data_IF_950488290335
#
_entry.id   IF_950488290335
#
_cell.length_a   1.000
_cell.length_b   1.000
_cell.length_c   1.000
_cell.angle_alpha   90.00
_cell.angle_beta   90.00
_cell.angle_gamma   90.00
#
_symmetry.space_group_name_H-M   'P 1'
#
loop_
_entity.id
_entity.type
_entity.pdbx_description
1 polymer ?
#
# COMPACT_ATOMS: atom_id res chain seq x y z
N UNK A 1 16.39 -7.91 -8.02
CA UNK A 1 17.72 -7.65 -9.11
C UNK A 1 19.17 -7.74 -8.15
N UNK A 2 18.49 -8.43 -6.83
CA UNK A 2 19.60 -8.35 -5.58
C UNK A 2 20.03 -9.90 -5.35
N UNK A 3 19.28 -10.63 -5.80
CA UNK A 3 19.35 -12.08 -5.79
C UNK A 3 20.37 -12.12 -6.90
N UNK A 4 20.66 -11.80 -8.29
CA UNK A 4 20.97 -12.47 -9.22
C UNK A 4 22.60 -11.73 -9.29
N UNK A 5 22.64 -10.15 -8.77
CA UNK A 5 23.98 -9.87 -8.74
C UNK A 5 24.98 -10.47 -7.82
N UNK A 6 24.18 -10.71 -6.27
CA UNK A 6 25.16 -11.32 -5.67
C UNK A 6 25.58 -12.75 -5.64
N UNK A 7 24.95 -13.37 -6.62
CA UNK A 7 24.80 -14.99 -7.26
C UNK A 7 26.31 -15.01 -8.22
N UNK A 8 25.83 -13.96 -9.26
CA UNK A 8 27.15 -13.52 -10.13
C UNK A 8 28.44 -12.81 -9.30
N UNK A 9 28.57 -12.09 -8.40
CA UNK A 9 29.37 -11.78 -8.08
C UNK A 9 30.52 -12.59 -7.21
N UNK A 10 29.72 -13.99 -6.44
CA UNK A 10 30.09 -14.78 -6.01
C UNK A 10 30.77 -15.77 -6.97
N UNK A 11 30.18 -15.92 -8.23
CA UNK A 11 30.38 -16.83 -9.19
C UNK A 11 32.11 -16.74 -9.81
N UNK A 12 31.69 -15.07 -9.97
CA UNK A 12 32.71 -13.88 -10.34
C UNK A 12 34.38 -14.02 -9.26
N UNK A 13 33.70 -14.45 -8.11
CA UNK A 13 34.89 -14.89 -7.15
C UNK A 13 35.28 -16.02 -7.08
N UNK A 14 35.17 -16.88 -7.86
CA UNK A 14 35.48 -18.02 -8.42
C UNK A 14 34.73 -19.62 -7.69
N UNK A 15 34.04 -19.44 -7.07
CA UNK A 15 33.07 -20.27 -6.17
C UNK A 15 32.60 -21.25 -7.00
N UNK A 16 31.88 -22.58 -6.32
CA UNK A 16 31.08 -23.09 -6.81
C UNK A 16 29.74 -22.44 -6.79
N UNK A 17 28.72 -23.43 -7.98
CA UNK A 17 26.86 -23.18 -8.18
C UNK A 17 26.47 -23.03 -6.54
N UNK A 18 26.92 -23.82 -5.78
CA UNK A 18 26.22 -24.70 -4.79
C UNK A 18 26.55 -23.42 -3.40
N UNK A 19 27.86 -23.50 -3.48
CA UNK A 19 28.35 -22.58 -2.07
C UNK A 19 27.97 -21.08 -2.55
N UNK A 20 27.45 -20.46 -3.88
CA UNK A 20 27.42 -19.21 -4.89
C UNK A 20 25.62 -18.98 -4.12
N UNK A 21 24.87 -19.96 -4.25
CA UNK A 21 23.34 -20.09 -3.88
C UNK A 21 23.23 -19.65 -2.96
N UNK A 22 24.25 -20.54 -1.72
CA UNK A 22 24.32 -20.44 0.14
C UNK A 22 24.62 -19.28 0.28
N UNK A 23 25.89 -18.32 -0.53
CA UNK A 23 26.06 -17.33 -0.06
C UNK A 23 24.80 -16.07 -0.70
N UNK A 24 24.58 -16.28 -2.01
CA UNK A 24 23.06 -15.21 -2.16
C UNK A 24 22.21 -15.50 -1.63
N UNK A 25 21.76 -16.30 -0.96
CA UNK A 25 20.34 -16.90 -0.10
C UNK A 25 21.01 -16.18 1.54
N UNK A 26 22.20 -16.43 1.77
CA UNK A 26 22.40 -15.53 3.12
C UNK A 26 22.48 -14.09 3.24
N UNK A 27 22.35 -13.13 2.45
CA UNK A 27 22.47 -11.89 2.09
C UNK A 27 20.95 -11.38 1.80
N UNK A 28 20.94 -11.80 0.54
CA UNK A 28 19.88 -11.24 0.03
C UNK A 28 18.48 -11.92 0.71
N UNK A 29 18.75 -13.23 0.76
CA UNK A 29 17.05 -13.99 1.54
C UNK A 29 17.13 -12.88 2.60
N UNK A 30 17.70 -12.62 3.66
CA UNK A 30 17.94 -12.18 4.58
C UNK A 30 17.01 -10.28 4.72
N UNK A 31 17.57 -9.75 3.78
CA UNK A 31 17.04 -8.10 3.26
C UNK A 31 15.78 -8.52 2.34
N UNK A 32 15.37 -9.35 1.92
CA UNK A 32 13.60 -9.67 1.34
C UNK A 32 13.12 -9.78 3.04
N UNK A 33 13.60 -11.04 3.01
CA UNK A 33 12.41 -10.85 4.60
C UNK A 33 12.20 -10.42 5.38
N UNK A 34 13.65 -9.10 5.17
CA UNK A 34 13.46 -8.10 6.39
C UNK A 34 12.24 -7.15 5.45
N UNK A 35 12.51 -7.07 4.40
CA UNK A 35 11.31 -5.82 3.68
C UNK A 35 9.83 -6.23 3.66
N UNK A 36 9.79 -8.00 3.37
CA UNK A 36 8.92 -8.98 3.34
C UNK A 36 8.08 -8.67 4.52
N UNK A 37 8.45 -8.31 6.07
CA UNK A 37 8.27 -8.24 7.45
C UNK A 37 7.60 -6.94 7.46
N UNK A 38 8.55 -5.96 7.04
CA UNK A 38 7.99 -4.11 7.62
C UNK A 38 6.55 -4.43 6.87
N UNK A 39 6.60 -4.96 5.28
CA UNK A 39 5.43 -4.19 4.48
C UNK A 39 4.27 -5.29 5.17
N UNK A 40 4.22 -6.64 5.64
CA UNK A 40 3.39 -6.98 6.39
C UNK A 40 2.66 -6.12 7.41
N UNK A 41 3.73 -6.05 8.39
CA UNK A 41 3.12 -5.19 9.59
C UNK A 41 2.54 -3.91 9.06
N UNK A 42 2.90 -3.34 8.18
CA UNK A 42 2.55 -1.93 7.29
C UNK A 42 0.90 -2.13 7.56
N UNK A 43 1.15 -3.77 6.20
CA UNK A 43 -0.49 -4.17 5.42
C UNK A 43 -1.45 -4.39 7.10
N UNK A 44 -1.02 -5.53 7.61
CA UNK A 44 -2.00 -5.60 9.10
C UNK A 44 -2.22 -4.45 10.08
N UNK A 45 -2.41 -3.11 9.42
CA UNK A 45 -2.39 -2.01 10.24
C UNK A 45 -3.72 -2.01 9.66
N UNK A 46 -4.60 -2.20 8.26
CA UNK A 46 -5.55 -2.21 7.35
C UNK A 46 -6.53 -2.61 7.88
N UNK A 47 -6.15 -4.63 8.51
CA UNK A 47 -7.07 -5.44 8.92
C UNK A 47 -7.78 -4.97 10.47
N UNK A 48 -6.97 -3.88 11.31
CA UNK A 48 -7.65 -3.54 12.29
C UNK A 48 -8.69 -2.35 12.55
N UNK A 49 -9.00 -2.02 10.78
CA UNK A 49 -9.84 -1.19 11.22
C UNK A 49 -11.42 -1.67 10.94
N UNK A 50 -12.32 -1.29 11.26
CA UNK A 50 -13.70 -1.93 11.38
C UNK A 50 -14.82 -1.67 10.03
N UNK A 51 -14.12 -1.23 9.26
CA UNK A 51 -14.72 -0.98 7.56
C UNK A 51 -14.08 -2.59 6.54
N UNK A 52 -15.05 -3.31 6.39
CA UNK A 52 -15.09 -4.49 5.72
C UNK A 52 -14.70 -4.60 4.60
N UNK A 53 -14.55 -3.19 3.82
CA UNK A 53 -13.75 -3.00 2.35
C UNK A 53 -11.99 -3.06 2.66
N UNK A 54 -11.88 -2.29 4.00
CA UNK A 54 -10.82 -1.84 4.09
C UNK A 54 -9.75 -3.71 4.65
N UNK A 55 -11.26 -4.60 5.52
CA UNK A 55 -10.04 -5.40 5.95
C UNK A 55 -10.24 -6.21 4.85
N UNK A 56 -10.89 -6.59 3.86
CA UNK A 56 -11.29 -7.63 2.45
C UNK A 56 -9.83 -7.44 1.99
N UNK A 57 -9.36 -6.13 1.59
CA UNK A 57 -8.01 -5.70 1.01
C UNK A 57 -6.88 -5.83 1.94
N UNK A 58 -7.12 -5.81 2.91
CA UNK A 58 -6.08 -6.21 4.23
C UNK A 58 -5.62 -7.64 3.80
N UNK A 59 -6.25 -8.51 4.00
CA UNK A 59 -6.12 -9.80 4.03
C UNK A 59 -5.71 -10.24 2.57
N UNK A 60 -6.04 -9.70 1.64
CA UNK A 60 -5.60 -9.93 0.25
C UNK A 60 -4.36 -9.73 0.12
N UNK A 61 -3.64 -8.43 0.23
CA UNK A 61 -2.61 -8.09 0.27
C UNK A 61 -1.36 -8.93 1.56
N UNK A 62 -1.90 -9.45 2.66
CA UNK A 62 -1.15 -9.92 3.60
C UNK A 62 -1.17 -11.53 3.20
N UNK A 63 -1.94 -12.39 2.35
CA UNK A 63 -2.13 -13.19 1.43
C UNK A 63 -0.96 -13.28 0.13
N UNK A 64 -0.56 -12.04 -0.53
CA UNK A 64 -0.29 -11.53 -1.54
C UNK A 64 1.35 -11.87 -1.20
N UNK A 65 1.58 -11.07 -0.13
CA UNK A 65 3.05 -10.62 -0.32
C UNK A 65 3.67 -11.96 0.69
N UNK A 66 2.91 -12.88 1.86
CA UNK A 66 2.98 -14.17 2.31
C UNK A 66 3.48 -15.16 1.33
N UNK A 67 3.23 -15.12 0.12
CA UNK A 67 2.93 -16.02 -0.81
C UNK A 67 4.17 -15.51 -2.03
N UNK A 68 4.53 -14.28 -2.36
CA UNK A 68 5.88 -14.29 -2.88
C UNK A 68 6.81 -14.22 -1.89
N UNK A 69 7.10 -13.52 -0.55
CA UNK A 69 8.15 -14.25 0.31
C UNK A 69 8.18 -15.94 0.34
N UNK A 70 7.47 -16.47 0.26
CA UNK A 70 7.34 -18.02 -0.02
C UNK A 70 8.47 -18.24 -1.14
N UNK A 71 7.90 -17.36 -2.16
CA UNK A 71 7.80 -17.96 -3.49
C UNK A 71 9.76 -17.24 -4.04
N UNK A 72 10.08 -16.37 -3.52
CA UNK A 72 11.31 -15.61 -3.41
C UNK A 72 12.08 -16.47 -2.36
N UNK A 73 12.21 -17.16 -1.47
CA UNK A 73 12.65 -17.70 -0.96
C UNK A 73 12.85 -19.24 -1.32
N UNK A 74 12.16 -19.89 -1.71
CA UNK A 74 12.57 -21.24 -1.91
C UNK A 74 12.70 -21.52 -3.46
N UNK A 75 11.91 -20.47 -4.68
CA UNK A 75 11.71 -20.30 -6.30
C UNK A 75 12.72 -19.95 -6.61
N UNK A 76 13.39 -18.76 -6.50
CA UNK A 76 14.92 -18.48 -6.72
C UNK A 76 15.86 -19.09 -6.94
N UNK A 77 16.11 -19.66 -5.42
CA UNK A 77 17.49 -20.22 -5.16
C UNK A 77 17.31 -21.64 -5.99
N UNK A 78 16.19 -22.25 -5.89
CA UNK A 78 15.86 -23.50 -6.79
C UNK A 78 16.33 -23.25 -8.40
N UNK A 79 15.77 -22.26 -9.11
CA UNK A 79 15.90 -21.48 -10.18
C UNK A 79 17.40 -21.04 -10.37
N UNK A 80 18.21 -20.25 -9.45
CA UNK A 80 19.80 -20.36 -9.50
C UNK A 80 20.58 -21.31 -9.56
N UNK A 81 19.79 -22.29 -8.99
CA UNK A 81 20.69 -24.08 -9.06
C UNK A 81 20.68 -24.41 -9.81
N UNK A 82 19.43 -24.92 -10.36
CA UNK A 82 19.12 -25.00 -12.02
C UNK A 82 19.93 -24.27 -13.33
N UNK A 83 19.97 -23.52 -13.38
CA UNK A 83 20.25 -22.01 -13.83
C UNK A 83 22.17 -22.08 -14.02
N UNK A 84 22.20 -22.26 -12.88
CA UNK A 84 23.77 -22.65 -12.84
C UNK A 84 24.69 -21.38 -13.69
N UNK A 85 25.35 -21.75 -14.15
CA UNK A 85 26.55 -20.96 -14.96
C UNK A 85 25.64 -20.17 -16.48
N UNK A 86 24.43 -20.93 -16.63
CA UNK A 86 23.74 -20.74 -17.94
C UNK A 86 22.83 -19.40 -17.87
N UNK A 87 22.58 -18.63 -16.50
CA UNK A 87 22.33 -17.45 -16.39
C UNK A 87 23.58 -15.88 -16.81
N UNK A 88 24.57 -16.45 -16.96
CA UNK A 88 25.69 -15.65 -17.88
C UNK A 88 25.59 -16.06 -19.63
N UNK A 89 24.65 -16.91 -20.18
CA UNK A 89 24.53 -17.20 -21.46
C UNK A 89 23.92 -15.88 -22.30
N UNK A 90 22.70 -15.24 -21.43
CA UNK A 90 22.49 -14.26 -22.05
C UNK A 90 22.45 -12.74 -21.88
N UNK A 91 23.71 -12.45 -21.55
CA UNK A 91 23.84 -11.08 -21.44
C UNK A 91 23.97 -9.98 -22.19
N UNK A 92 22.35 -9.71 -22.22
CA UNK A 92 21.70 -8.41 -22.82
C UNK A 92 21.60 -7.39 -21.82
N UNK A 93 22.20 -5.99 -21.40
CA UNK A 93 22.23 -5.40 -20.73
C UNK A 93 23.59 -4.56 -20.56
N UNK A 94 23.68 -3.34 -20.17
CA UNK A 94 25.19 -2.59 -19.81
C UNK A 94 25.67 -3.25 -18.19
N UNK A 95 26.86 -3.29 -18.11
CA UNK A 95 27.75 -3.66 -16.98
C UNK A 95 27.49 -3.02 -16.02
N UNK A 96 26.44 -3.01 -15.23
CA UNK A 96 25.87 -2.01 -14.28
C UNK A 96 26.64 -1.85 -12.71
N UNK A 97 28.04 -2.42 -12.82
CA UNK A 97 29.37 -2.58 -12.12
C UNK A 97 30.01 -1.24 -12.57
N UNK A 98 29.89 -0.43 -13.48
CA UNK A 98 30.00 0.78 -14.11
C UNK A 98 29.50 1.65 -13.50
N UNK A 99 28.14 1.72 -12.81
CA UNK A 99 27.88 2.83 -12.23
C UNK A 99 28.25 3.74 -11.54
N UNK A 100 29.32 3.04 -10.83
CA UNK A 100 30.19 4.03 -9.60
C UNK A 100 30.34 5.07 -9.74
N UNK A 101 30.86 5.76 -11.42
CA UNK A 101 31.34 6.81 -11.79
C UNK A 101 30.40 7.62 -11.42
N UNK A 102 29.20 7.65 -11.57
CA UNK A 102 28.31 8.72 -11.56
C UNK A 102 27.80 8.90 -10.36
N UNK A 103 27.01 7.92 -9.55
CA UNK A 103 26.54 7.82 -8.67
C UNK A 103 27.71 8.07 -6.96
N UNK A 104 29.59 7.58 -7.05
CA UNK A 104 30.03 8.29 -6.20
C UNK A 104 30.01 9.91 -5.77
N UNK A 105 30.52 10.32 -7.21
CA UNK A 105 30.47 11.95 -6.83
C UNK A 105 29.51 12.44 -6.72
N UNK A 106 28.42 12.23 -6.89
CA UNK A 106 26.62 12.83 -7.18
C UNK A 106 26.41 12.55 -5.41
N UNK A 107 26.75 11.69 -4.43
CA UNK A 107 26.31 11.17 -3.27
C UNK A 107 27.57 11.63 -2.84
N UNK A 108 28.97 12.11 -2.18
CA UNK A 108 30.18 12.68 -1.90
C UNK A 108 29.76 14.42 -2.29
N UNK A 109 29.03 14.85 -3.50
CA UNK A 109 28.40 16.20 -3.41
C UNK A 109 27.30 16.24 -1.75
N UNK A 110 26.32 15.81 -2.17
CA UNK A 110 25.19 15.66 -1.80
C UNK A 110 25.45 15.24 0.06
N UNK A 111 26.69 15.01 0.24
CA UNK A 111 27.18 14.52 1.77
C UNK A 111 27.92 15.85 2.33
N UNK A 112 28.70 16.95 0.93
CA UNK A 112 29.55 17.60 1.85
C UNK A 112 28.52 18.88 1.54
N UNK A 113 27.32 19.15 1.05
CA UNK A 113 26.56 19.73 1.23
C UNK A 113 24.77 19.49 2.16
N UNK A 114 24.35 18.72 2.77
CA UNK A 114 23.41 17.71 3.01
C UNK A 114 22.04 19.23 3.21
N UNK A 115 22.20 20.11 3.43
CA UNK A 115 21.29 21.20 3.68
C UNK A 115 20.99 21.94 1.90
N UNK A 116 21.29 21.76 1.31
CA UNK A 116 21.33 22.80 -0.07
C UNK A 116 20.51 21.12 -0.54
N UNK A 117 20.79 19.95 -0.02
CA UNK A 117 19.52 19.29 -0.90
C UNK A 117 17.93 18.91 0.26
N UNK A 118 18.08 18.94 1.50
CA UNK A 118 17.66 18.94 2.45
C UNK A 118 16.60 19.70 2.19
N UNK A 119 16.52 21.01 2.52
CA UNK A 119 15.57 22.13 1.92
C UNK A 119 15.07 21.87 1.50
N UNK A 120 15.40 21.87 0.27
CA UNK A 120 14.06 22.25 -1.37
C UNK A 120 13.91 21.07 -1.49
N UNK A 121 14.30 19.42 -1.33
CA UNK A 121 13.34 18.52 -1.19
C UNK A 121 12.74 18.34 -0.01
N UNK A 122 12.68 18.44 1.59
CA UNK A 122 12.04 18.85 2.33
C UNK A 122 10.76 19.65 2.19
N UNK A 123 11.07 21.32 1.22
CA UNK A 123 10.18 21.92 1.22
C UNK A 123 9.45 21.58 -0.03
N UNK A 124 9.47 20.84 -1.10
CA UNK A 124 8.88 20.37 -2.04
C UNK A 124 7.89 19.57 -1.07
N UNK A 125 8.27 18.57 -0.31
CA UNK A 125 7.66 17.03 -0.05
C UNK A 125 6.59 17.83 1.21
N UNK A 126 6.64 18.74 1.69
CA UNK A 126 5.54 19.60 2.55
C UNK A 126 4.84 20.50 2.08
N UNK A 127 5.13 21.00 0.31
CA UNK A 127 4.55 21.49 -0.35
C UNK A 127 3.26 20.90 -1.31
N UNK A 128 3.76 19.70 -1.43
CA UNK A 128 2.80 18.58 -1.98
C UNK A 128 2.19 18.37 -0.66
N UNK A 129 2.24 18.07 0.33
CA UNK A 129 1.62 17.61 1.40
C UNK A 129 0.00 18.19 1.56
N UNK A 130 0.59 19.97 1.15
CA UNK A 130 -0.68 20.88 1.53
C UNK A 130 -1.96 19.84 0.96
N UNK A 131 -2.07 19.69 0.12
CA UNK A 131 -3.39 19.36 -0.51
C UNK A 131 -4.48 18.24 0.49
N UNK A 132 -3.18 17.49 0.94
CA UNK A 132 -3.80 16.51 1.84
C UNK A 132 -4.63 16.93 2.98
N UNK A 133 -4.17 18.20 3.54
CA UNK A 133 -4.59 18.62 4.59
C UNK A 133 -5.96 19.18 4.21
N UNK A 134 -6.82 19.70 2.88
CA UNK A 134 -8.18 19.87 2.17
C UNK A 134 -8.80 18.78 1.85
N UNK A 135 -8.26 17.58 2.18
CA UNK A 135 -8.89 16.29 1.84
C UNK A 135 -10.41 16.09 2.72
N UNK A 136 -11.67 16.50 2.25
CA UNK A 136 -13.01 16.39 2.24
C UNK A 136 -13.39 14.78 2.37
N UNK A 137 -13.13 13.98 3.18
CA UNK A 137 -13.44 12.46 3.03
C UNK A 137 -15.03 12.29 3.33
N UNK A 138 -15.38 12.11 1.95
CA UNK A 138 -16.77 12.00 1.75
C UNK A 138 -17.24 10.84 1.73
N UNK A 139 -18.58 10.37 2.06
CA UNK A 139 -19.21 9.07 1.87
C UNK A 139 -19.51 8.87 0.55
N UNK A 140 -19.68 7.07 0.18
CA UNK A 140 -19.65 6.73 -1.17
C UNK A 140 -21.08 7.32 -1.71
N UNK A 141 -21.21 8.19 -2.50
CA UNK A 141 -22.58 8.53 -3.19
C UNK A 141 -22.40 8.51 -4.34
N UNK A 142 -23.78 8.11 -5.21
CA UNK A 142 -23.98 8.15 -6.84
C UNK A 142 -23.07 9.14 -7.48
N UNK A 143 -22.16 10.16 -6.97
CA UNK A 143 -21.08 11.00 -7.74
C UNK A 143 -20.34 10.43 -8.27
N UNK A 144 -19.69 9.03 -7.29
CA UNK A 144 -18.27 8.07 -7.70
C UNK A 144 -18.90 7.50 -9.32
N UNK A 145 -19.84 7.53 -9.93
CA UNK A 145 -20.36 7.46 -11.01
C UNK A 145 -19.94 7.65 -11.75
N UNK A 146 -19.29 7.56 -13.19
CA UNK A 146 -18.99 8.09 -14.04
C UNK A 146 -20.52 8.44 -14.79
N UNK A 147 -20.67 10.36 -15.15
CA UNK A 147 -21.76 10.87 -16.11
C UNK A 147 -22.79 10.84 -17.46
N UNK A 148 -22.12 9.44 -17.65
CA UNK A 148 -22.28 8.59 -18.56
C UNK A 148 -23.29 7.51 -18.22
N UNK A 149 -23.29 6.78 -16.91
CA UNK A 149 -24.02 5.42 -16.45
C UNK A 149 -25.57 6.56 -16.54
N UNK A 150 -26.53 5.49 -17.16
CA UNK A 150 -28.16 6.36 -16.78
C UNK A 150 -28.22 6.13 -15.20
N UNK A 151 -28.43 5.44 -14.25
CA UNK A 151 -27.98 4.84 -13.15
C UNK A 151 -27.50 6.74 -12.29
N UNK A 152 -26.67 7.14 -13.25
CA UNK A 152 -26.25 8.33 -12.30
C UNK A 152 -27.04 9.60 -12.61
N UNK A 153 -27.36 9.17 -13.73
CA UNK A 153 -28.66 10.50 -14.74
C UNK A 153 -29.79 10.22 -13.99
N UNK A 154 -30.56 9.08 -13.28
CA UNK A 154 -31.84 9.06 -12.30
C UNK A 154 -31.47 9.39 -11.71
N UNK A 155 -30.45 9.21 -10.35
CA UNK A 155 -30.16 9.99 -9.13
C UNK A 155 -30.37 11.65 -9.39
N UNK A 156 -29.65 12.17 -10.33
CA UNK A 156 -29.20 13.26 -10.38
C UNK A 156 -31.29 14.18 -11.02
N UNK A 157 -31.92 14.06 -11.44
CA UNK A 157 -33.17 13.89 -11.83
C UNK A 157 -34.19 13.86 -10.55
N UNK A 158 -33.89 13.03 -9.88
CA UNK A 158 -34.68 12.79 -8.17
C UNK A 158 -34.04 13.53 -7.52
N UNK A 159 -32.56 14.03 -7.56
CA UNK A 159 -32.37 15.05 -6.60
C UNK A 159 -33.01 16.15 -6.78
N UNK A 160 -33.13 16.61 -8.25
CA UNK A 160 -33.12 17.99 -8.65
C UNK A 160 -34.57 18.35 -8.21
N UNK A 161 -35.12 17.14 -8.82
CA UNK A 161 -37.05 17.33 -8.61
C UNK A 161 -37.65 17.19 -7.46
N UNK A 162 -37.10 16.17 -6.39
CA UNK A 162 -37.53 15.64 -5.31
C UNK A 162 -36.61 15.95 -3.97
N UNK A 163 -35.69 17.07 -3.93
CA UNK A 163 -34.35 17.44 -3.07
C UNK A 163 -35.30 17.37 -1.45
N UNK A 164 -36.51 17.67 -1.29
CA UNK A 164 -36.58 17.05 0.40
C UNK A 164 -36.62 15.30 0.19
N UNK A 165 -36.74 14.82 -0.32
CA UNK A 165 -36.68 12.98 -0.21
C UNK A 165 -34.96 12.60 0.26
N UNK A 166 -34.17 13.46 -0.12
CA UNK A 166 -32.61 13.16 0.05
C UNK A 166 -32.17 13.56 1.69
N UNK A 167 -32.73 14.63 2.79
CA UNK A 167 -32.76 15.04 3.85
C UNK A 167 -32.21 14.19 4.44
N UNK A 168 -31.02 14.12 5.02
CA UNK A 168 -30.65 12.94 5.65
C UNK A 168 -31.35 12.82 7.49
N UNK A 169 -32.48 11.88 7.20
CA UNK A 169 -32.94 11.81 8.09
C UNK A 169 -32.39 11.36 9.50
N UNK A 170 -31.74 11.96 10.60
CA UNK A 170 -31.22 11.85 11.67
C UNK A 170 -31.86 10.53 12.80
N UNK A 171 -31.93 9.13 12.32
CA UNK A 171 -32.59 8.49 13.42
C UNK A 171 -32.61 8.34 14.60
N UNK A 172 -33.07 9.45 15.46
CA UNK A 172 -33.33 9.21 16.75
C UNK A 172 -33.77 7.66 17.13
N UNK A 173 -32.87 7.05 17.71
CA UNK A 173 -33.33 5.27 18.43
C UNK A 173 -33.34 5.60 19.69
N UNK A 174 -34.56 5.94 20.54
CA UNK A 174 -34.83 6.04 21.62
C UNK A 174 -35.20 3.90 22.24
N UNK A 175 -34.10 3.48 22.84
CA UNK A 175 -33.94 2.64 23.86
C UNK A 175 -34.87 2.91 25.09
N UNK A 176 -36.02 1.84 24.77
CA UNK A 176 -36.79 1.84 25.98
C UNK A 176 -36.84 0.18 27.23
N UNK A 177 -36.75 0.54 28.64
CA UNK A 177 -36.55 -1.04 29.32
C UNK A 177 -37.99 -1.15 29.58
N UNK A 178 -39.15 -0.66 29.05
CA UNK A 178 -40.70 -1.09 29.44
C UNK A 178 -41.48 -0.81 28.52
N UNK A 179 -42.84 -1.05 28.67
CA UNK A 179 -43.71 -0.67 27.06
C UNK A 179 -43.40 0.61 26.29
N UNK A 180 -43.24 0.36 24.98
CA UNK A 180 -42.81 1.43 24.31
C UNK A 180 -44.20 2.70 23.82
N UNK A 181 -45.33 1.86 24.46
CA UNK A 181 -46.45 2.60 24.17
C UNK A 181 -46.75 3.28 25.00
N UNK A 182 -46.48 3.20 26.23
CA UNK A 182 -47.06 4.07 27.78
C UNK A 182 -47.19 5.51 27.21
N UNK A 183 -48.31 6.22 27.63
CA UNK A 183 -48.36 7.83 27.66
C UNK A 183 -47.50 8.30 28.04
N UNK A 184 -46.54 7.96 29.06
CA UNK A 184 -45.40 9.00 29.71
C UNK A 184 -44.19 8.99 29.04
N UNK A 185 -44.23 7.54 27.64
CA UNK A 185 -42.88 7.60 27.14
C UNK A 185 -43.29 7.96 26.09
N UNK A 186 -44.05 8.01 25.41
CA UNK A 186 -44.45 8.64 24.21
C UNK A 186 -44.45 10.63 24.26
N UNK A 187 -44.84 10.84 25.81
CA UNK A 187 -45.07 12.57 25.70
C UNK A 187 -43.06 12.77 26.01
N UNK A 188 -42.71 11.87 26.66
CA UNK A 188 -41.16 12.22 26.79
C UNK A 188 -40.06 12.49 25.11
N UNK A 189 -40.88 11.40 24.50
CA UNK A 189 -39.47 11.08 23.21
C UNK A 189 -40.10 12.53 22.41
N UNK A 190 -41.43 12.98 22.42
CA UNK A 190 -41.58 14.10 21.76
C UNK A 190 -41.16 15.74 22.33
N UNK A 191 -40.47 15.59 23.40
CA UNK A 191 -39.73 17.02 24.29
C UNK A 191 -38.37 16.38 24.06
N UNK A 192 -38.00 16.19 23.23
CA UNK A 192 -36.14 15.83 22.88
C UNK A 192 -36.22 16.43 21.49
N UNK A 193 -37.45 16.86 20.67
CA UNK A 193 -37.50 17.43 19.66
C UNK A 193 -36.99 19.26 19.57
N UNK A 194 -36.14 19.62 18.65
CA UNK A 194 -36.40 21.44 18.99
C UNK A 194 -37.28 21.84 18.16
#
# INVERSE_FOLDING_TARGET
MFYTSGFKEELRAGKSVDSAVIGAQSHAGKAILFSAVTSLIGLFSLVAFDVMMLRSVGIGAVAVIFAALLAALTLMPALLAILGHRVNRFRVGPDWAQRGIFWVPLSNWVMKRPWLVLIPTSTLLVLLAVPALSMRLGTVDATMLPNSLESRRGFDVLRNEFGFALETVIPVAYTFEGNPFSRTYLANAYDVGP
#
